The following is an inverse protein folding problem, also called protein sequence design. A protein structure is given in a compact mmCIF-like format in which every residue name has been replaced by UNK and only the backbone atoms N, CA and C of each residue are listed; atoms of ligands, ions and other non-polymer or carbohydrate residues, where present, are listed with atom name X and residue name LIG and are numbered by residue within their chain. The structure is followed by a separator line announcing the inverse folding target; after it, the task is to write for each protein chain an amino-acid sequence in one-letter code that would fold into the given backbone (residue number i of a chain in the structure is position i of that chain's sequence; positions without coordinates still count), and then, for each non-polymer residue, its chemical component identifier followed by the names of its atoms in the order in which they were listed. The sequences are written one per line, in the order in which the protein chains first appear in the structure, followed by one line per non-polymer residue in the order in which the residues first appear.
data_IF_905441689093
#
_entry.id   IF_905441689093
#
_cell.length_a   1.000
_cell.length_b   1.000
_cell.length_c   1.000
_cell.angle_alpha   90.00
_cell.angle_beta   90.00
_cell.angle_gamma   90.00
#
_symmetry.space_group_name_H-M   'P 1'
#
loop_
_entity.id
_entity.type
_entity.pdbx_description
1 polymer ?
#
# COMPACT_ATOMS: atom_id res chain seq x y z
N UNK A 1 9.00 -1.23 14.06
CA UNK A 1 7.47 -1.56 12.95
C UNK A 1 7.80 -2.83 12.16
N UNK A 2 6.92 -3.34 12.04
CA UNK A 2 6.58 -4.63 11.11
C UNK A 2 5.31 -4.66 10.45
N UNK A 3 5.69 -4.85 9.29
CA UNK A 3 4.17 -5.26 8.44
C UNK A 3 4.43 -7.04 7.71
N UNK A 4 3.14 -7.46 7.77
CA UNK A 4 3.25 -8.99 7.43
C UNK A 4 1.14 -9.35 6.34
N UNK A 5 1.58 -10.10 6.16
CA UNK A 5 0.17 -10.66 5.22
C UNK A 5 0.25 -11.92 5.82
N UNK A 6 -1.37 -12.57 6.01
CA UNK A 6 -1.60 -13.73 6.04
C UNK A 6 -1.31 -14.78 4.96
N UNK A 7 -1.52 -14.13 3.57
CA UNK A 7 -1.50 -14.75 2.33
C UNK A 7 -0.34 -14.95 1.84
N UNK A 8 0.91 -14.29 1.92
CA UNK A 8 2.45 -14.42 1.23
C UNK A 8 3.03 -14.10 2.34
N UNK A 9 4.74 -14.77 3.04
CA UNK A 9 5.70 -14.26 3.75
C UNK A 9 6.05 -13.42 2.68
N UNK A 10 6.99 -12.80 3.41
CA UNK A 10 8.42 -11.94 2.53
C UNK A 10 8.96 -12.48 2.08
N UNK A 11 9.23 -12.04 0.81
CA UNK A 11 9.65 -12.78 -0.75
C UNK A 11 9.05 -14.21 -1.11
N UNK A 12 7.84 -14.21 -0.64
CA UNK A 12 6.68 -15.60 -1.16
C UNK A 12 6.41 -14.99 -2.44
N UNK A 13 5.83 -15.87 -3.36
CA UNK A 13 4.93 -15.43 -4.29
C UNK A 13 3.48 -15.07 -3.70
N UNK A 14 2.81 -14.07 -4.67
CA UNK A 14 1.77 -13.62 -4.07
C UNK A 14 0.88 -14.17 -5.11
N UNK A 15 -0.32 -14.66 -4.40
CA UNK A 15 -1.41 -15.48 -5.03
C UNK A 15 -1.97 -14.96 -6.01
N UNK A 16 -2.28 -15.47 -7.04
CA UNK A 16 -2.68 -15.14 -8.05
C UNK A 16 -4.58 -14.20 -8.13
N UNK A 17 -4.76 -14.11 -6.99
CA UNK A 17 -6.57 -13.95 -7.00
C UNK A 17 -5.72 -12.08 -6.72
N UNK A 18 -4.71 -11.77 -6.25
CA UNK A 18 -4.09 -10.70 -5.77
C UNK A 18 -4.09 -9.69 -7.19
N UNK A 19 -3.27 -10.31 -8.00
CA UNK A 19 -2.84 -10.19 -9.36
C UNK A 19 -4.36 -9.34 -10.38
N UNK A 20 -4.14 -8.36 -10.95
CA UNK A 20 -4.80 -7.56 -11.81
C UNK A 20 -5.92 -8.65 -13.10
N UNK A 21 -4.99 -9.75 -13.37
CA UNK A 21 -5.87 -11.06 -14.04
C UNK A 21 -6.64 -11.90 -13.36
N UNK A 22 -6.15 -11.84 -12.08
CA UNK A 22 -7.24 -12.77 -10.89
C UNK A 22 -8.32 -11.54 -10.67
N UNK A 23 -8.24 -11.53 -9.39
CA UNK A 23 -10.03 -11.19 -8.49
C UNK A 23 -9.31 -9.80 -8.65
N UNK A 24 -8.14 -9.30 -8.80
CA UNK A 24 -7.60 -7.70 -8.56
C UNK A 24 -8.12 -7.37 -7.21
N UNK A 25 -8.22 -7.80 -6.26
CA UNK A 25 -8.31 -7.59 -4.79
C UNK A 25 -7.02 -7.05 -3.80
N UNK A 26 -7.01 -6.68 -2.98
CA UNK A 26 -6.12 -6.35 -1.87
C UNK A 26 -5.54 -7.08 -1.26
N UNK A 27 -4.63 -7.72 -0.49
CA UNK A 27 -4.43 -8.55 0.25
C UNK A 27 -4.65 -8.13 1.83
N UNK A 28 -4.69 -8.89 2.49
CA UNK A 28 -4.71 -8.37 3.96
C UNK A 28 -3.33 -8.22 4.44
N UNK A 29 -3.78 -7.33 5.18
CA UNK A 29 -1.98 -6.92 5.72
C UNK A 29 -2.50 -6.66 7.27
N UNK A 30 -1.82 -6.91 8.04
CA UNK A 30 -1.26 -6.72 9.15
C UNK A 30 0.55 -5.73 9.93
N UNK A 31 -0.37 -4.86 10.89
CA UNK A 31 0.94 -4.30 11.44
C UNK A 31 1.46 -4.40 13.35
N UNK A 32 2.37 -4.07 13.22
CA UNK A 32 2.55 -3.96 14.87
C UNK A 32 3.94 -3.22 14.98
N UNK A 33 4.07 -2.98 16.33
CA UNK A 33 5.06 -2.11 16.64
C UNK A 33 5.36 -0.81 16.27
N UNK A 34 4.26 -0.26 16.51
CA UNK A 34 4.48 1.16 15.48
C UNK A 34 4.21 2.46 17.25
N UNK A 35 5.49 3.47 16.81
CA UNK A 35 5.85 4.43 17.80
C UNK A 35 4.56 5.08 18.37
N UNK A 36 4.92 5.06 19.90
CA UNK A 36 3.36 5.72 20.47
C UNK A 36 2.83 6.69 20.34
N UNK A 37 3.87 7.76 19.47
CA UNK A 37 3.30 8.68 18.92
C UNK A 37 2.75 9.49 17.38
N UNK A 38 2.48 8.19 17.12
CA UNK A 38 1.39 7.79 15.41
C UNK A 38 0.38 7.88 15.90
N UNK A 39 -0.02 8.79 14.87
CA UNK A 39 -1.50 9.87 14.54
C UNK A 39 -2.22 9.19 13.64
N UNK A 40 -1.54 8.66 12.49
CA UNK A 40 -1.70 8.21 11.51
C UNK A 40 -0.82 7.03 10.39
N UNK A 41 -1.02 6.14 9.55
CA UNK A 41 -0.27 5.63 8.90
C UNK A 41 -0.69 5.73 7.31
N UNK A 42 0.16 5.90 6.58
CA UNK A 42 0.03 5.37 5.20
C UNK A 42 0.88 4.55 4.41
N UNK A 43 0.47 3.80 3.48
CA UNK A 43 0.56 2.66 2.67
C UNK A 43 0.97 2.74 1.37
N UNK A 44 1.97 2.49 1.00
CA UNK A 44 2.32 2.83 -0.74
C UNK A 44 2.58 1.16 -1.17
N UNK A 45 2.03 0.83 -2.01
CA UNK A 45 2.54 -0.66 -2.80
C UNK A 45 3.03 -0.26 -4.05
N UNK A 46 4.11 -0.52 -4.50
CA UNK A 46 5.34 -0.34 -5.71
C UNK A 46 6.03 -1.21 -6.45
N UNK A 47 5.93 -1.59 -7.77
CA UNK A 47 6.94 -2.11 -8.73
C UNK A 47 8.19 -1.38 -9.29
N UNK A 48 9.31 -1.78 -8.56
CA UNK A 48 10.51 -1.21 -9.02
C UNK A 48 10.91 -1.90 -10.76
N UNK A 49 10.58 -2.92 -10.57
CA UNK A 49 10.89 -3.76 -11.75
C UNK A 49 9.96 -3.82 -13.17
N UNK A 50 9.24 -2.65 -12.85
CA UNK A 50 8.40 -1.96 -14.24
C UNK A 50 9.19 -1.56 -15.57
N UNK A 51 9.17 -1.82 -16.72
CA UNK A 51 10.35 -1.34 -17.61
C UNK A 51 9.93 0.10 -17.57
N UNK A 52 9.29 0.74 -17.64
CA UNK A 52 8.49 1.93 -17.39
C UNK A 52 8.71 3.02 -16.18
N UNK A 53 9.99 2.42 -15.49
CA UNK A 53 10.03 2.98 -14.49
C UNK A 53 9.25 2.24 -13.67
N UNK A 54 9.03 2.68 -12.07
CA UNK A 54 8.59 2.18 -11.06
C UNK A 54 7.04 2.40 -10.87
N UNK A 55 6.10 1.31 -11.16
CA UNK A 55 4.87 1.59 -11.28
C UNK A 55 4.27 1.59 -9.97
N UNK A 56 3.34 2.34 -9.61
CA UNK A 56 2.54 2.54 -8.18
C UNK A 56 1.33 1.45 -8.10
N UNK A 57 1.24 0.57 -7.57
CA UNK A 57 -0.17 -0.61 -7.38
C UNK A 57 -1.28 0.39 -6.37
N UNK A 58 -0.59 0.76 -5.72
CA UNK A 58 -1.64 1.37 -4.44
C UNK A 58 -1.10 2.18 -3.56
N UNK A 59 -2.14 3.53 -3.70
CA UNK A 59 -1.59 4.49 -2.24
C UNK A 59 -2.83 4.60 -1.24
N UNK A 60 -2.53 4.49 0.16
CA UNK A 60 -3.87 4.72 1.03
C UNK A 60 -3.19 5.53 2.16
N UNK A 61 -3.78 6.57 2.64
CA UNK A 61 -3.20 7.17 3.70
C UNK A 61 -4.68 7.67 4.73
N UNK A 62 -3.89 8.54 5.70
CA UNK A 62 -4.90 9.45 6.76
C UNK A 62 -5.53 7.89 7.27
N UNK A 63 -4.65 6.19 7.50
CA UNK A 63 -5.03 5.52 8.45
C UNK A 63 -5.80 6.13 9.64
N UNK A 64 -6.16 5.48 10.84
CA UNK A 64 -6.06 6.00 12.04
C UNK A 64 -5.44 5.38 13.04
N UNK A 65 -4.57 6.70 13.60
CA UNK A 65 -3.28 5.20 14.84
C UNK A 65 -4.14 3.89 15.42
N UNK A 66 -5.40 3.69 15.48
CA UNK A 66 -6.35 2.94 16.61
C UNK A 66 -6.18 1.64 15.51
N UNK A 67 -6.12 1.85 14.04
CA UNK A 67 -6.24 0.46 13.26
C UNK A 67 -4.74 -0.22 13.15
N UNK A 68 -4.45 -1.70 12.94
CA UNK A 68 -2.87 -2.23 12.60
C UNK A 68 -3.06 -2.79 11.74
N UNK A 69 -4.33 -2.77 11.10
CA UNK A 69 -4.38 -4.43 9.46
C UNK A 69 -5.40 -3.42 8.55
N UNK A 70 -5.30 -3.52 7.19
CA UNK A 70 -6.06 -3.71 6.21
C UNK A 70 -6.52 -5.17 5.81
N UNK A 71 -7.96 -5.80 5.92
CA UNK A 71 -8.48 -6.12 5.33
C UNK A 71 -8.06 -6.76 3.95
N UNK A 72 -8.51 -7.93 3.84
CA UNK A 72 -8.52 -8.34 2.24
C UNK A 72 -9.48 -7.57 1.42
N UNK A 73 -9.51 -7.11 0.16
CA UNK A 73 -10.15 -6.38 -0.98
C UNK A 73 -10.60 -5.07 -0.36
N UNK A 74 -9.83 -4.12 0.07
CA UNK A 74 -10.20 -2.70 1.07
C UNK A 74 -11.14 -2.25 -0.63
N UNK A 75 -12.22 -1.38 -0.12
CA UNK A 75 -12.69 -0.78 -1.30
C UNK A 75 -11.99 0.58 -1.72
N UNK A 76 -12.62 0.63 -3.21
CA UNK A 76 -11.54 1.45 -4.41
C UNK A 76 -12.39 3.03 -4.06
N UNK A 77 -13.18 3.18 -3.09
CA UNK A 77 -14.19 4.64 -2.86
C UNK A 77 -12.80 5.44 -2.49
N UNK A 78 -12.75 6.97 -2.79
CA UNK A 78 -11.79 8.38 -2.60
C UNK A 78 -11.85 7.80 -0.72
N UNK A 79 -12.65 7.67 -0.03
CA UNK A 79 -12.62 7.33 1.43
C UNK A 79 -13.62 6.83 1.80
N UNK A 80 -12.67 5.92 2.70
CA UNK A 80 -13.06 4.31 3.45
C UNK A 80 -13.18 4.64 4.96
N UNK A 81 -14.72 4.59 5.43
CA UNK A 81 -14.89 4.95 6.71
C UNK A 81 -14.20 3.65 7.78
N UNK A 82 -13.60 4.50 8.34
CA UNK A 82 -12.85 3.81 9.36
C UNK A 82 -11.41 3.21 9.06
N UNK A 83 -11.19 3.37 7.72
CA UNK A 83 -9.97 3.29 6.82
C UNK A 83 -8.90 4.02 6.79
N UNK A 84 -9.55 4.73 6.35
CA UNK A 84 -8.33 6.01 5.48
C UNK A 84 -9.01 6.50 4.02
N UNK A 85 -8.17 7.16 3.22
CA UNK A 85 -8.43 7.66 2.01
C UNK A 85 -7.19 7.13 1.03
N UNK A 86 -8.25 6.58 -0.20
CA UNK A 86 -7.60 6.25 -1.57
C UNK A 86 -7.02 7.09 -2.12
N UNK A 87 -5.32 7.10 -2.64
CA UNK A 87 -4.77 7.89 -3.63
C UNK A 87 -5.12 7.55 -5.37
N UNK A 88 -4.87 7.79 -5.98
CA UNK A 88 -4.90 7.15 -7.70
C UNK A 88 -3.48 6.74 -7.63
N UNK A 89 -3.83 5.28 -8.13
CA UNK A 89 -2.14 4.27 -8.69
C UNK A 89 -2.06 4.64 -10.20
N UNK A 90 -1.04 3.55 -10.91
CA UNK A 90 -0.67 4.32 -12.28
C UNK A 90 -2.10 3.52 -13.35
N UNK A 91 -3.01 2.95 -12.79
CA UNK A 91 -4.00 2.66 -13.91
C UNK A 91 -4.56 4.08 -13.43
N UNK A 92 -4.54 4.56 -12.82
CA UNK A 92 -5.79 5.69 -13.22
C UNK A 92 -6.89 5.54 -12.17
N UNK A 93 -6.67 4.64 -11.27
CA UNK A 93 -7.89 3.86 -10.17
C UNK A 93 -7.83 4.47 -8.80
N UNK A 94 -8.63 4.52 -8.40
CA UNK A 94 -8.53 4.69 -6.85
C UNK A 94 -7.77 3.26 -6.13
N UNK A 95 -7.51 3.40 -4.74
CA UNK A 95 -7.44 2.22 -4.01
C UNK A 95 -5.75 0.82 -5.06
N UNK A 96 -6.35 -0.26 -4.87
CA UNK A 96 -5.24 -1.42 -5.07
C UNK A 96 -5.91 -1.55 -6.25
N UNK A 97 -4.77 -1.48 -7.37
CA UNK A 97 -4.42 -2.92 -8.58
C UNK A 97 -3.75 -3.48 -8.66
N UNK A 98 -3.64 -5.12 -8.85
CA UNK A 98 -2.29 -5.75 -8.50
C UNK A 98 -1.66 -5.86 -9.55
N UNK A 99 -0.89 -6.80 -9.22
CA UNK A 99 0.54 -7.29 -9.98
C UNK A 99 -0.32 -7.59 -11.45
N UNK A 100 0.65 -6.96 -13.03
CA UNK A 100 0.08 -7.37 -14.19
C UNK A 100 2.08 -7.56 -14.93
N UNK A 101 2.95 -8.32 -14.39
CA UNK A 101 4.22 -7.64 -15.02
C UNK A 101 3.94 -8.47 -16.46
N UNK A 102 4.72 -7.59 -17.66
CA UNK A 102 4.43 -8.15 -19.02
C UNK A 102 4.94 -9.76 -19.34
N UNK A 103 6.15 -9.88 -18.23
CA UNK A 103 7.01 -11.13 -18.25
C UNK A 103 8.14 -10.78 -16.91
N UNK A 104 9.28 -12.14 -17.21
CA UNK A 104 9.74 -12.35 -15.92
C UNK A 104 9.38 -12.20 -14.71
N UNK A 105 9.81 -12.26 -13.56
CA UNK A 105 9.50 -11.86 -12.21
C UNK A 105 9.58 -10.77 -11.44
N UNK A 106 8.61 -9.88 -11.08
CA UNK A 106 8.43 -8.65 -10.33
C UNK A 106 8.64 -8.59 -8.91
N UNK A 107 9.24 -7.65 -8.35
CA UNK A 107 8.91 -7.60 -7.01
C UNK A 107 7.62 -6.57 -6.91
N UNK A 108 7.02 -6.47 -5.87
CA UNK A 108 5.77 -5.52 -4.88
C UNK A 108 6.09 -5.25 -3.80
N UNK A 109 6.52 -3.75 -3.60
CA UNK A 109 6.61 -3.40 -1.75
C UNK A 109 5.90 -2.91 -1.77
N UNK A 110 5.07 -3.43 -0.27
CA UNK A 110 3.93 -2.78 0.64
C UNK A 110 4.89 -2.06 2.00
N UNK A 111 4.81 -1.02 1.16
CA UNK A 111 5.89 0.40 2.52
C UNK A 111 4.64 1.01 3.11
N UNK A 112 4.92 0.65 4.52
CA UNK A 112 3.80 1.00 5.32
C UNK A 112 4.98 2.59 6.54
N UNK A 113 3.83 3.50 6.49
CA UNK A 113 4.47 4.83 7.20
C UNK A 113 3.60 4.79 8.30
N UNK A 114 4.02 5.35 9.93
CA UNK A 114 3.98 5.45 10.88
C UNK A 114 4.24 7.10 11.06
N UNK A 115 3.19 8.11 10.70
CA UNK A 115 3.07 9.44 11.08
C UNK A 115 2.75 10.23 12.10
N UNK A 116 3.72 10.90 12.47
CA UNK A 116 3.11 12.07 13.74
C UNK A 116 2.05 12.81 13.61
N UNK A 117 1.63 13.15 12.36
CA UNK A 117 0.02 13.73 11.63
C UNK A 117 -0.71 12.89 11.11
N UNK A 118 -1.95 14.02 10.91
CA UNK A 118 -2.62 13.05 9.63
C UNK A 118 -2.81 14.59 8.82
N UNK A 119 -2.48 14.20 7.52
CA UNK A 119 -2.28 14.56 6.83
C UNK A 119 -3.23 15.80 6.05
N UNK A 120 -4.64 14.67 6.14
CA UNK A 120 -5.57 15.34 5.72
C UNK A 120 -5.82 16.33 4.70
N UNK A 121 -5.50 15.76 3.47
CA UNK A 121 -5.77 16.58 2.12
C UNK A 121 -6.72 15.39 1.65
N UNK A 122 -7.50 15.86 -0.07
CA UNK A 122 -8.37 15.55 -0.06
C UNK A 122 -7.92 14.05 -0.55
N UNK A 123 -8.96 13.21 -0.90
CA UNK A 123 -8.20 11.79 -1.68
C UNK A 123 -7.90 11.68 -3.10
N UNK A 124 -7.19 10.98 -3.73
CA UNK A 124 -6.79 10.92 -4.86
C UNK A 124 -5.24 11.30 -5.19
N UNK A 125 -4.20 11.40 -3.83
CA UNK A 125 -2.50 12.19 -4.31
C UNK A 125 -2.13 10.46 -5.23
N UNK A 126 -1.42 11.53 -5.64
CA UNK A 126 -0.43 10.12 -6.20
C UNK A 126 0.71 9.72 -5.32
N UNK A 127 1.86 9.03 -5.77
CA UNK A 127 2.48 8.35 -4.63
C UNK A 127 3.52 9.68 -4.42
N UNK A 128 3.67 10.37 -5.53
CA UNK A 128 4.77 11.72 -5.45
C UNK A 128 3.85 12.69 -3.96
N UNK A 129 2.97 12.94 -4.43
CA UNK A 129 2.47 14.10 -3.44
C UNK A 129 2.17 13.70 -2.32
N UNK A 130 1.91 12.24 -1.95
CA UNK A 130 1.86 12.04 -0.74
C UNK A 130 3.06 11.64 0.35
N UNK A 131 4.04 11.44 -0.79
CA UNK A 131 5.66 11.16 -0.42
C UNK A 131 6.02 12.43 0.23
N UNK A 132 5.92 13.77 -0.39
CA UNK A 132 5.98 15.07 -0.19
C UNK A 132 5.28 15.58 1.09
N UNK A 133 3.67 15.08 1.18
CA UNK A 133 2.91 15.32 2.55
C UNK A 133 3.60 14.92 3.93
N UNK A 134 4.06 13.88 3.38
CA UNK A 134 4.44 12.82 4.85
C UNK A 134 6.26 13.06 5.11
N UNK A 135 6.99 14.26 4.27
CA UNK A 135 7.88 14.65 4.28
C UNK A 135 8.40 15.58 5.59
N UNK A 136 9.13 14.85 6.99
CA UNK A 136 9.12 15.32 8.34
C UNK A 136 8.33 14.79 9.09
N UNK A 137 7.26 14.08 8.50
CA UNK A 137 6.36 13.73 9.47
C UNK A 137 6.51 11.68 9.65
N UNK A 138 7.55 11.47 9.18
CA UNK A 138 7.65 9.59 9.14
C UNK A 138 8.45 9.40 10.67
N UNK A 139 7.73 9.09 11.42
CA UNK A 139 8.40 8.25 12.57
C UNK A 139 8.89 6.56 12.68
N UNK A 140 8.31 5.92 11.43
CA UNK A 140 8.75 4.16 11.30
C UNK A 140 8.19 4.17 9.81
N UNK A 141 9.32 2.83 9.74
CA UNK A 141 8.55 2.58 8.33
C UNK A 141 8.48 0.78 8.12
N UNK A 142 8.26 -0.02 7.60
CA UNK A 142 8.13 -1.23 7.81
C UNK A 142 7.55 -1.47 6.04
N UNK A 143 8.35 -2.57 5.57
CA UNK A 143 7.79 -3.03 4.17
C UNK A 143 7.93 -4.76 4.58
N UNK A 144 6.75 -4.87 3.15
CA UNK A 144 6.87 -6.56 2.76
C UNK A 144 7.21 -6.76 1.66
N UNK A 145 7.76 -7.56 1.04
CA UNK A 145 7.96 -7.75 -0.20
C UNK A 145 7.07 -9.32 -0.99
N UNK A 146 6.66 -9.07 -2.25
CA UNK A 146 5.81 -10.00 -2.49
C UNK A 146 6.15 -9.77 -4.18
N UNK A 147 6.77 -11.55 -4.66
CA UNK A 147 7.18 -12.02 -5.74
C UNK A 147 5.95 -11.92 -6.52
N UNK A 148 5.82 -11.83 -7.99
CA UNK A 148 4.60 -12.39 -9.06
C UNK A 148 5.36 -12.30 -10.32
N UNK A 149 4.87 -13.51 -11.12
CA UNK A 149 5.12 -13.76 -12.47
C UNK A 149 3.88 -14.69 -12.96
N UNK A 150 3.65 -14.00 -14.03
CA UNK A 150 2.58 -14.31 -14.74
C UNK A 150 2.77 -15.84 -15.15
#
# INVERSE_FOLDING_TARGET
MEIKSSSFNHEAMIPAKYAYDGQNISPPLVWSGAPKETKSFALICDDPDAPVGTWVHWVIFDMPAKINSLPESVSRQEEIAGIGKNGINNFGNYGYDGPCPPGGTHRYYFKLYALDTILNPKAGLSKENLLAAMKGHVLAEAQLMGRYKR
#
